data_IF_964491579225
#
_entry.id   IF_964491579225
#
_cell.length_a   1.000
_cell.length_b   1.000
_cell.length_c   1.000
_cell.angle_alpha   90.00
_cell.angle_beta   90.00
_cell.angle_gamma   90.00
#
_symmetry.space_group_name_H-M   'P 1'
#
loop_
_entity.id
_entity.type
_entity.pdbx_description
1 polymer ?
#
# COMPACT_ATOMS: atom_id res chain seq x y z
N UNK A 1 -8.56 -0.23 72.47
CA UNK A 1 -7.75 -0.16 71.49
C UNK A 1 -8.58 -0.58 70.11
N UNK A 2 -9.58 0.67 69.85
CA UNK A 2 -9.71 1.70 69.72
C UNK A 2 -9.01 3.10 68.93
N UNK A 3 -9.19 2.69 67.66
CA UNK A 3 -10.27 4.30 66.84
C UNK A 3 -11.17 3.73 66.04
N UNK A 4 -12.10 4.45 66.23
CA UNK A 4 -12.60 5.89 66.42
C UNK A 4 -11.83 6.76 65.33
N UNK A 5 -12.49 7.79 64.19
CA UNK A 5 -13.73 7.81 63.28
C UNK A 5 -13.08 9.02 62.26
N UNK A 6 -14.12 9.92 61.52
CA UNK A 6 -15.39 9.88 61.59
C UNK A 6 -16.08 10.25 59.98
N UNK A 7 -17.28 9.64 60.26
CA UNK A 7 -18.20 10.30 58.87
C UNK A 7 -18.26 11.65 58.55
N UNK A 8 -18.52 12.12 57.62
CA UNK A 8 -19.22 13.72 57.08
C UNK A 8 -19.59 14.02 55.82
N UNK A 9 -20.54 14.10 55.94
CA UNK A 9 -21.41 14.38 54.15
C UNK A 9 -21.48 15.38 54.40
N UNK A 10 -21.12 16.13 53.07
CA UNK A 10 -21.28 17.05 52.14
C UNK A 10 -20.37 17.29 50.90
N UNK A 11 -21.09 17.45 49.67
CA UNK A 11 -22.07 18.55 49.37
C UNK A 11 -21.76 19.23 47.98
N UNK A 12 -21.44 18.80 46.70
CA UNK A 12 -21.21 19.49 45.53
C UNK A 12 -21.88 17.93 43.91
N UNK A 13 -23.22 18.77 43.89
CA UNK A 13 -23.66 18.19 42.66
C UNK A 13 -23.34 19.20 41.49
N UNK A 14 -22.09 18.87 40.42
CA UNK A 14 -21.56 19.26 39.13
C UNK A 14 -22.63 18.45 38.45
N UNK A 15 -23.75 18.69 37.82
CA UNK A 15 -24.00 18.32 36.69
C UNK A 15 -23.25 18.25 35.65
N UNK A 16 -22.70 17.28 34.78
CA UNK A 16 -21.90 17.31 33.81
C UNK A 16 -23.02 17.27 32.49
N UNK A 17 -24.11 18.24 31.89
CA UNK A 17 -24.54 18.51 31.09
C UNK A 17 -23.53 18.18 29.53
N UNK A 18 -24.35 17.09 29.59
CA UNK A 18 -23.87 16.42 28.03
C UNK A 18 -24.55 17.15 26.76
N UNK A 19 -24.04 18.46 26.41
CA UNK A 19 -25.00 19.08 24.96
C UNK A 19 -24.84 17.82 23.67
N UNK A 20 -26.40 17.48 23.89
CA UNK A 20 -26.38 16.58 22.43
C UNK A 20 -27.01 17.99 21.18
N UNK A 21 -26.01 18.16 20.49
CA UNK A 21 -26.50 19.00 19.38
C UNK A 21 -27.51 18.59 18.49
N UNK A 22 -28.80 18.83 18.27
CA UNK A 22 -29.62 18.32 17.07
C UNK A 22 -29.71 19.23 15.97
N UNK A 23 -29.07 19.38 15.02
CA UNK A 23 -28.91 19.54 13.69
C UNK A 23 -29.83 19.03 12.50
N UNK A 24 -31.14 19.65 12.05
CA UNK A 24 -32.28 19.26 11.44
C UNK A 24 -32.07 19.68 10.21
N UNK A 25 -31.68 19.24 9.04
CA UNK A 25 -31.17 19.36 7.77
C UNK A 25 -32.90 20.13 6.87
N UNK A 26 -32.68 21.41 6.55
CA UNK A 26 -33.87 22.23 5.85
C UNK A 26 -33.29 22.31 4.05
N UNK A 27 -34.37 20.97 2.93
CA UNK A 27 -33.97 21.29 1.91
C UNK A 27 -34.36 22.53 1.50
N UNK A 28 -33.62 23.44 0.72
CA UNK A 28 -33.83 24.14 -0.68
C UNK A 28 -33.60 24.04 -1.88
N UNK A 29 -35.44 24.39 -2.94
CA UNK A 29 -35.13 23.59 -4.00
C UNK A 29 -34.69 24.92 -5.03
N UNK A 30 -34.18 24.51 -6.75
CA UNK A 30 -34.49 25.34 -7.65
C UNK A 30 -33.94 26.59 -7.88
N UNK A 31 -33.52 26.80 -8.81
CA UNK A 31 -33.71 26.72 -10.13
C UNK A 31 -32.33 27.06 -11.47
N UNK A 32 -32.65 26.24 -12.15
CA UNK A 32 -31.40 25.80 -13.62
C UNK A 32 -31.09 28.27 -13.93
N UNK A 33 -30.04 27.75 -14.74
CA UNK A 33 -29.54 28.35 -15.79
C UNK A 33 -28.19 28.16 -16.41
N UNK A 34 -27.82 27.19 -17.48
CA UNK A 34 -27.18 27.14 -18.15
C UNK A 34 -26.76 28.42 -19.25
N UNK A 35 -25.61 29.20 -19.13
CA UNK A 35 -25.51 29.54 -20.20
C UNK A 35 -23.96 29.52 -20.34
N UNK A 36 -22.82 29.37 -21.91
CA UNK A 36 -21.98 29.06 -22.61
C UNK A 36 -21.89 30.87 -22.99
N UNK A 37 -20.17 30.68 -22.74
CA UNK A 37 -19.40 31.80 -23.46
C UNK A 37 -18.14 31.91 -23.58
N UNK A 38 -17.33 31.69 -24.40
CA UNK A 38 -16.01 32.03 -24.58
C UNK A 38 -15.92 33.54 -26.04
N UNK A 39 -14.72 34.17 -25.85
CA UNK A 39 -13.66 33.83 -26.03
C UNK A 39 -12.42 34.93 -25.93
N UNK A 40 -11.11 34.73 -26.31
CA UNK A 40 -10.29 35.55 -26.69
C UNK A 40 -9.33 36.24 -25.54
N UNK A 41 -7.90 36.72 -25.51
CA UNK A 41 -7.01 36.72 -26.96
C UNK A 41 -6.07 37.49 -25.80
N UNK A 42 -4.84 37.14 -26.40
CA UNK A 42 -3.72 37.88 -26.06
C UNK A 42 -2.46 37.43 -27.07
N UNK A 43 -1.49 38.34 -27.31
CA UNK A 43 -0.78 38.98 -29.24
C UNK A 43 0.36 38.35 -29.36
N UNK A 44 0.67 37.93 -30.39
CA UNK A 44 2.11 37.66 -31.17
C UNK A 44 2.70 39.52 -31.37
N UNK A 45 4.14 39.18 -30.88
CA UNK A 45 5.19 39.61 -32.57
C UNK A 45 6.76 39.52 -33.01
N UNK A 46 6.73 39.28 -33.11
CA UNK A 46 8.30 39.37 -34.28
C UNK A 46 9.96 39.36 -33.48
N UNK A 47 10.49 39.11 -33.98
CA UNK A 47 11.19 38.56 -36.04
C UNK A 47 12.50 38.42 -36.29
N UNK A 48 12.73 37.50 -36.94
CA UNK A 48 13.73 37.06 -37.66
C UNK A 48 15.41 37.56 -37.77
N UNK A 49 16.15 36.99 -37.52
CA UNK A 49 17.18 36.70 -38.67
C UNK A 49 17.53 34.96 -38.98
N UNK A 50 18.23 34.26 -39.45
CA UNK A 50 18.50 34.50 -40.90
C UNK A 50 19.74 33.52 -41.78
N UNK A 51 19.80 34.20 -43.17
CA UNK A 51 21.10 33.25 -44.10
C UNK A 51 21.44 31.49 -44.06
N UNK A 52 20.50 31.52 -45.35
CA UNK A 52 21.37 30.55 -46.10
C UNK A 52 22.55 29.45 -46.00
N UNK A 53 21.82 27.88 -46.20
CA UNK A 53 23.26 27.35 -47.22
C UNK A 53 23.69 26.29 -46.46
N UNK A 54 22.90 25.08 -47.22
CA UNK A 54 23.04 23.63 -48.15
C UNK A 54 24.11 22.74 -47.59
N UNK A 55 23.53 21.60 -47.89
CA UNK A 55 24.46 19.71 -47.87
C UNK A 55 25.13 19.34 -46.74
N UNK A 56 25.14 18.03 -47.32
CA UNK A 56 26.36 17.06 -46.97
C UNK A 56 26.47 16.56 -45.26
N UNK A 57 25.75 15.21 -45.04
CA UNK A 57 26.69 14.08 -44.97
C UNK A 57 26.77 13.80 -42.94
N UNK A 58 26.63 12.99 -42.56
CA UNK A 58 26.71 12.75 -41.13
C UNK A 58 28.07 11.52 -41.43
N UNK A 59 29.00 11.53 -40.54
CA UNK A 59 30.16 10.63 -40.23
C UNK A 59 30.00 9.52 -38.97
N UNK A 60 30.04 8.85 -39.29
CA UNK A 60 30.46 8.03 -38.10
C UNK A 60 31.69 6.45 -38.89
N UNK A 61 33.29 6.83 -38.05
CA UNK A 61 34.29 6.32 -38.73
C UNK A 61 34.07 5.07 -37.99
N UNK A 62 34.29 3.87 -39.17
CA UNK A 62 35.44 1.97 -38.45
C UNK A 62 36.08 1.89 -39.59
N UNK A 63 37.41 2.08 -38.75
CA UNK A 63 38.55 1.70 -39.74
C UNK A 63 38.47 0.35 -38.93
N UNK A 64 39.46 -0.99 -38.89
CA UNK A 64 40.68 -1.49 -39.99
C UNK A 64 40.13 -2.67 -39.89
N UNK A 65 40.32 -3.28 -41.57
CA UNK A 65 40.84 -4.93 -41.68
C UNK A 65 39.74 -5.61 -42.62
N UNK A 66 40.47 -5.49 -44.22
CA UNK A 66 41.24 -6.08 -44.60
C UNK A 66 41.07 -7.81 -44.59
N UNK A 67 41.02 -8.67 -45.58
CA UNK A 67 41.06 -8.12 -47.32
C UNK A 67 40.94 -8.99 -48.54
N UNK A 68 41.04 -8.46 -49.79
CA UNK A 68 40.15 -9.37 -50.95
C UNK A 68 40.91 -10.68 -50.99
N UNK A 69 40.36 -12.09 -52.11
CA UNK A 69 40.01 -11.82 -52.74
C UNK A 69 39.82 -13.37 -53.73
N UNK A 70 38.78 -13.17 -54.48
CA UNK A 70 38.63 -14.68 -55.45
C UNK A 70 39.55 -14.47 -56.46
N UNK A 71 39.67 -15.95 -56.69
CA UNK A 71 40.38 -15.92 -58.40
C UNK A 71 39.99 -17.74 -58.69
N UNK A 72 39.72 -17.95 -59.90
CA UNK A 72 39.02 -18.73 -60.63
C UNK A 72 40.41 -19.98 -60.81
N UNK A 73 40.65 -21.30 -61.00
CA UNK A 73 40.83 -22.01 -62.28
C UNK A 73 40.48 -23.14 -62.24
N UNK A 74 40.43 -23.81 -63.55
CA UNK A 74 41.08 -24.53 -64.05
C UNK A 74 40.92 -25.90 -63.57
N UNK A 75 40.13 -27.41 -63.89
CA UNK A 75 40.11 -28.88 -64.48
C UNK A 75 41.71 -29.03 -64.71
N UNK A 76 41.64 -30.32 -63.74
CA UNK A 76 42.46 -31.14 -64.43
C UNK A 76 42.10 -32.70 -64.17
N UNK A 77 42.26 -33.59 -65.17
CA UNK A 77 41.60 -34.84 -65.16
C UNK A 77 42.58 -35.48 -64.41
N UNK A 78 41.95 -36.74 -63.72
CA UNK A 78 42.84 -37.85 -64.05
C UNK A 78 41.57 -39.60 -63.52
N UNK A 79 41.92 -40.49 -64.31
CA UNK A 79 41.71 -42.01 -63.87
C UNK A 79 40.43 -42.46 -63.05
N UNK A 80 40.17 -43.36 -63.94
CA UNK A 80 39.05 -44.63 -63.33
C UNK A 80 39.55 -45.44 -62.73
N UNK A 81 39.04 -45.84 -61.41
CA UNK A 81 39.20 -47.01 -60.97
C UNK A 81 38.08 -47.40 -60.28
N UNK A 82 37.12 -48.52 -60.67
CA UNK A 82 36.24 -49.30 -60.61
C UNK A 82 36.08 -50.45 -59.88
N UNK A 83 36.41 -50.10 -58.20
CA UNK A 83 36.55 -50.79 -57.02
C UNK A 83 34.92 -51.52 -57.34
N UNK A 84 35.08 -53.38 -56.39
CA UNK A 84 34.05 -54.41 -56.89
C UNK A 84 33.03 -53.45 -55.75
N UNK A 85 31.73 -53.55 -55.71
CA UNK A 85 31.05 -53.34 -55.01
C UNK A 85 31.00 -53.80 -53.79
N UNK A 86 31.25 -53.13 -52.96
CA UNK A 86 31.27 -53.43 -51.23
C UNK A 86 30.39 -53.84 -50.95
N UNK A 87 29.81 -54.74 -49.63
CA UNK A 87 28.46 -55.23 -49.35
C UNK A 87 27.32 -54.24 -48.86
N UNK A 88 26.40 -54.19 -49.27
CA UNK A 88 25.60 -52.69 -48.55
C UNK A 88 25.14 -52.84 -47.45
N UNK A 89 25.85 -52.16 -46.86
CA UNK A 89 25.48 -51.65 -45.03
C UNK A 89 23.97 -51.59 -45.00
N UNK A 90 23.46 -52.53 -44.80
CA UNK A 90 22.02 -52.89 -44.08
C UNK A 90 21.88 -51.91 -43.64
N UNK A 91 20.85 -50.92 -43.90
CA UNK A 91 20.92 -49.94 -42.90
C UNK A 91 20.00 -49.96 -41.42
N UNK A 92 21.51 -49.87 -40.97
CA UNK A 92 20.96 -49.65 -39.19
C UNK A 92 20.60 -48.79 -38.51
N UNK A 93 19.57 -48.10 -39.35
CA UNK A 93 19.31 -46.82 -39.04
C UNK A 93 17.44 -47.40 -38.26
N UNK A 94 17.12 -48.16 -39.07
CA UNK A 94 16.19 -48.94 -38.61
C UNK A 94 15.97 -49.30 -36.81
N UNK A 95 16.95 -50.05 -36.39
CA UNK A 95 17.69 -50.26 -35.04
C UNK A 95 17.50 -48.99 -34.28
N UNK A 96 18.42 -47.78 -34.99
CA UNK A 96 18.24 -46.74 -34.00
C UNK A 96 16.69 -46.35 -33.96
N UNK A 97 15.78 -46.36 -35.06
CA UNK A 97 14.65 -46.03 -34.97
C UNK A 97 13.77 -46.48 -33.88
N UNK A 98 14.24 -47.96 -33.85
CA UNK A 98 13.16 -48.81 -32.79
C UNK A 98 13.60 -48.30 -31.40
N UNK A 99 15.01 -47.94 -31.27
CA UNK A 99 15.33 -48.24 -29.76
C UNK A 99 14.91 -46.55 -29.60
N UNK A 100 14.77 -45.21 -30.26
CA UNK A 100 14.72 -44.25 -29.89
C UNK A 100 12.63 -44.82 -29.74
N UNK A 101 11.91 -44.99 -30.61
CA UNK A 101 10.60 -45.69 -30.34
C UNK A 101 10.15 -46.23 -28.98
N UNK A 102 11.07 -46.80 -28.50
CA UNK A 102 11.44 -47.99 -27.52
C UNK A 102 11.63 -46.81 -26.38
N UNK A 103 12.30 -46.24 -26.32
CA UNK A 103 12.62 -45.24 -25.31
C UNK A 103 11.63 -44.24 -25.10
N UNK A 104 10.48 -43.25 -26.49
CA UNK A 104 9.59 -42.59 -26.19
C UNK A 104 8.62 -43.33 -25.53
N UNK A 105 8.38 -44.46 -25.46
CA UNK A 105 7.30 -45.60 -24.88
C UNK A 105 7.44 -45.68 -23.35
N UNK A 106 8.74 -46.25 -23.37
CA UNK A 106 8.93 -46.04 -21.76
C UNK A 106 9.21 -44.79 -21.30
N UNK A 107 9.51 -43.62 -22.19
CA UNK A 107 9.82 -42.16 -21.48
C UNK A 107 8.17 -42.23 -21.01
N UNK A 108 6.97 -42.05 -21.81
CA UNK A 108 5.94 -41.45 -22.45
C UNK A 108 4.81 -42.74 -21.07
N UNK A 109 5.87 -43.92 -20.80
CA UNK A 109 4.51 -44.78 -19.78
C UNK A 109 4.57 -44.46 -18.66
N UNK A 110 6.20 -44.07 -18.21
CA UNK A 110 6.69 -43.66 -16.86
C UNK A 110 5.77 -42.13 -16.97
N UNK A 111 5.59 -40.95 -17.69
CA UNK A 111 4.65 -39.69 -17.56
C UNK A 111 3.53 -40.25 -17.04
N UNK A 112 2.72 -41.44 -18.00
CA UNK A 112 1.37 -41.42 -17.46
C UNK A 112 1.08 -42.16 -16.32
N UNK A 113 2.22 -43.18 -15.85
CA UNK A 113 2.33 -43.62 -14.39
C UNK A 113 2.62 -42.21 -13.38
N UNK A 114 3.24 -41.51 -13.51
CA UNK A 114 3.39 -40.41 -12.49
C UNK A 114 1.94 -39.30 -12.89
N UNK A 115 1.56 -39.26 -13.83
CA UNK A 115 -0.16 -38.70 -13.73
C UNK A 115 -0.97 -39.54 -13.14
N UNK A 116 -1.06 -40.32 -13.15
CA UNK A 116 -2.02 -41.27 -12.85
C UNK A 116 -1.24 -41.47 -11.11
N UNK A 117 -0.30 -41.78 -10.99
CA UNK A 117 0.03 -41.81 -9.06
C UNK A 117 -0.56 -40.43 -8.64
N UNK A 118 -0.13 -38.96 -9.41
CA UNK A 118 -0.50 -38.03 -8.83
C UNK A 118 -1.71 -37.14 -9.10
N UNK A 119 -2.29 -38.18 -9.52
CA UNK A 119 -3.79 -37.32 -9.37
C UNK A 119 -4.27 -36.57 -10.75
N UNK A 120 -3.71 -36.52 -11.60
CA UNK A 120 -3.65 -35.55 -13.07
C UNK A 120 -3.48 -34.48 -12.88
N UNK A 121 -2.67 -34.10 -11.56
CA UNK A 121 -1.85 -32.71 -11.01
C UNK A 121 -0.71 -32.96 -11.37
N UNK A 122 0.08 -32.47 -12.07
CA UNK A 122 1.46 -32.21 -12.80
C UNK A 122 1.97 -30.87 -12.09
N UNK A 123 0.74 -29.94 -12.05
CA UNK A 123 0.42 -28.63 -10.80
C UNK A 123 -0.59 -28.70 -9.98
N UNK A 124 -0.49 -28.90 -9.03
CA UNK A 124 -2.18 -28.64 -8.30
C UNK A 124 -2.10 -27.40 -7.58
N UNK A 125 -2.82 -26.50 -8.25
CA UNK A 125 -2.71 -24.95 -7.90
C UNK A 125 -2.69 -25.42 -5.94
N UNK A 126 -1.34 -24.69 -5.89
CA UNK A 126 -0.93 -24.70 -4.29
C UNK A 126 -1.73 -23.32 -3.36
N UNK A 127 -2.95 -23.56 -2.63
CA UNK A 127 -3.51 -22.91 -1.87
C UNK A 127 -2.51 -21.81 -0.81
N UNK A 128 -2.86 -20.61 -1.32
CA UNK A 128 -1.96 -19.76 -0.74
C UNK A 128 -2.66 -19.33 0.49
N UNK A 129 -1.72 -18.23 1.79
CA UNK A 129 -2.25 -17.11 2.33
C UNK A 129 -1.35 -16.10 1.73
N UNK A 130 -2.18 -15.11 1.66
CA UNK A 130 -1.38 -13.59 1.08
C UNK A 130 -1.29 -12.79 2.19
N UNK A 131 0.31 -12.49 2.43
CA UNK A 131 0.59 -11.67 3.65
C UNK A 131 0.98 -10.08 3.07
N UNK A 132 0.22 -9.41 3.71
CA UNK A 132 0.73 -7.98 2.99
C UNK A 132 0.58 -6.88 4.76
N UNK A 133 1.80 -6.34 3.94
CA UNK A 133 2.46 -5.73 5.41
C UNK A 133 1.78 -4.14 5.21
N UNK A 134 1.36 -3.49 6.56
CA UNK A 134 1.36 -2.31 6.64
C UNK A 134 2.02 -2.01 7.75
N UNK A 135 3.49 -1.20 7.55
CA UNK A 135 4.64 -0.91 8.36
C UNK A 135 4.96 0.72 8.39
N UNK A 136 5.15 1.30 9.50
CA UNK A 136 5.22 2.32 9.13
C UNK A 136 3.87 3.86 9.37
N UNK A 137 4.28 4.75 8.88
CA UNK A 137 2.87 6.01 8.79
C UNK A 137 2.02 5.65 7.84
N UNK A 138 0.84 5.88 7.52
CA UNK A 138 -0.10 5.96 7.03
C UNK A 138 -0.36 6.86 6.09
N UNK A 139 -0.02 7.19 5.01
CA UNK A 139 -0.16 8.23 4.26
C UNK A 139 -1.34 8.02 2.82
N UNK A 140 -1.41 8.86 2.06
CA UNK A 140 -2.14 8.92 0.69
C UNK A 140 -0.66 8.85 -0.26
N UNK A 141 0.14 8.22 -0.98
CA UNK A 141 0.74 8.75 -2.20
C UNK A 141 1.12 7.68 -2.84
N UNK A 142 2.07 7.73 -4.07
CA UNK A 142 2.89 6.88 -5.02
C UNK A 142 4.29 6.88 -3.98
N UNK A 143 4.41 7.05 -2.80
CA UNK A 143 5.89 6.98 -2.42
C UNK A 143 5.97 5.73 -2.41
N UNK A 144 7.21 4.69 -2.99
CA UNK A 144 7.65 3.35 -2.46
C UNK A 144 7.43 3.23 -0.54
N UNK A 145 6.55 1.93 -0.45
CA UNK A 145 6.72 1.27 0.91
C UNK A 145 8.05 0.98 1.22
N UNK A 146 8.65 1.39 2.60
CA UNK A 146 9.37 0.66 3.54
C UNK A 146 10.43 1.63 3.83
N UNK A 147 10.40 2.68 3.91
CA UNK A 147 10.64 3.90 4.54
C UNK A 147 10.52 4.41 5.89
N UNK A 148 9.64 3.77 6.58
CA UNK A 148 8.62 3.88 7.54
C UNK A 148 7.63 4.46 7.52
N UNK A 149 6.91 4.14 6.12
CA UNK A 149 5.90 4.68 5.45
C UNK A 149 4.96 3.32 4.59
N UNK A 150 3.33 2.87 4.91
CA UNK A 150 2.74 2.47 4.09
C UNK A 150 2.16 3.12 3.40
N UNK A 151 1.92 3.28 1.84
CA UNK A 151 0.33 3.90 1.41
C UNK A 151 -0.39 3.22 1.30
N UNK A 152 -1.70 3.74 1.38
CA UNK A 152 -3.23 3.12 0.42
C UNK A 152 -3.40 2.42 -0.27
N UNK A 153 -2.47 3.22 -1.53
CA UNK A 153 -2.20 3.01 -3.11
C UNK A 153 -1.49 1.20 -2.93
N UNK A 154 -0.72 1.29 -2.00
CA UNK A 154 -0.02 -0.24 -2.54
C UNK A 154 -0.49 -0.76 -1.67
N UNK A 155 -1.25 -1.00 -0.58
CA UNK A 155 -1.69 -1.68 0.21
C UNK A 155 -3.26 -1.71 -0.63
N UNK A 156 -3.71 -1.19 -0.88
CA UNK A 156 -5.00 -1.29 -1.26
C UNK A 156 -5.02 -2.00 -2.35
N UNK A 157 -4.09 -2.03 -3.52
CA UNK A 157 -3.84 -2.67 -4.78
C UNK A 157 -3.17 -4.28 -4.42
N UNK A 158 -2.71 -4.17 -3.28
CA UNK A 158 -2.09 -5.60 -2.61
C UNK A 158 -3.39 -6.11 -2.27
N UNK A 159 -4.01 -5.88 -1.62
CA UNK A 159 -5.70 -6.28 -0.96
C UNK A 159 -6.52 -7.13 -2.32
N UNK A 160 -6.26 -6.05 -3.39
CA UNK A 160 -7.10 -6.06 -4.86
C UNK A 160 -6.61 -7.82 -5.30
N UNK A 161 -5.06 -7.13 -6.24
CA UNK A 161 -4.21 -8.68 -6.24
C UNK A 161 -4.34 -9.96 -5.62
N UNK A 162 -4.56 -10.01 -4.01
CA UNK A 162 -4.84 -10.88 -3.51
C UNK A 162 -6.41 -11.63 -3.41
N UNK A 163 -7.38 -10.84 -3.30
CA UNK A 163 -8.54 -11.08 -3.68
C UNK A 163 -8.99 -11.50 -5.19
N UNK A 164 -8.19 -11.13 -6.10
CA UNK A 164 -8.89 -11.84 -7.50
C UNK A 164 -8.18 -13.31 -8.04
N UNK A 165 -6.69 -13.39 -7.15
CA UNK A 165 -6.01 -14.59 -6.95
C UNK A 165 -6.61 -15.68 -6.44
N UNK A 166 -7.44 -16.63 -7.43
CA UNK A 166 -8.18 -17.90 -7.28
C UNK A 166 -7.24 -18.33 -6.32
N UNK A 167 -5.83 -18.88 -6.00
CA UNK A 167 -4.99 -19.72 -4.99
C UNK A 167 -4.68 -19.01 -3.64
N UNK A 168 -5.30 -18.06 -3.78
CA UNK A 168 -5.30 -16.87 -2.46
C UNK A 168 -6.94 -17.42 -1.66
N UNK A 169 -6.70 -17.71 -0.96
CA UNK A 169 -7.83 -18.46 0.13
C UNK A 169 -8.19 -17.49 1.82
N UNK A 170 -6.83 -16.75 1.94
CA UNK A 170 -7.38 -15.84 3.03
C UNK A 170 -5.97 -14.41 3.01
N UNK A 171 -6.28 -13.84 3.47
CA UNK A 171 -5.15 -12.64 3.44
C UNK A 171 -4.84 -12.60 4.95
N UNK A 172 -3.49 -12.31 5.52
CA UNK A 172 -3.10 -11.63 6.35
C UNK A 172 -2.44 -10.23 6.02
N UNK A 173 -2.78 -9.04 6.81
CA UNK A 173 -2.68 -8.10 7.18
C UNK A 173 -1.49 -7.76 8.09
N UNK A 174 -0.61 -8.29 7.97
CA UNK A 174 0.74 -8.18 9.42
C UNK A 174 1.03 -6.39 9.43
N UNK A 175 0.38 -5.60 10.22
CA UNK A 175 0.25 -4.86 10.76
C UNK A 175 1.25 -3.67 11.92
N UNK A 176 2.27 -2.70 11.30
CA UNK A 176 3.05 -2.57 12.77
C UNK A 176 3.09 -0.87 12.13
N UNK A 177 2.11 -0.58 13.04
CA UNK A 177 1.69 1.26 12.12
C UNK A 177 0.96 2.04 13.89
N UNK A 178 1.76 3.45 13.65
CA UNK A 178 1.27 4.04 14.98
C UNK A 178 -0.56 4.89 13.95
N UNK A 179 -0.36 4.50 13.09
CA UNK A 179 -1.89 5.41 12.02
C UNK A 179 -0.89 6.19 11.22
N UNK A 180 -1.68 7.70 10.65
CA UNK A 180 -1.36 8.34 9.98
C UNK A 180 -2.73 9.43 9.33
N UNK A 181 -2.30 9.46 8.18
CA UNK A 181 -3.98 9.75 7.52
C UNK A 181 -4.76 9.18 7.21
N UNK A 182 -5.86 9.41 7.87
CA UNK A 182 -7.75 9.59 8.26
C UNK A 182 -7.77 9.05 6.85
N UNK A 183 -8.04 9.38 5.67
CA UNK A 183 -7.83 9.27 4.40
C UNK A 183 -7.28 7.68 3.96
N UNK A 184 -5.84 7.66 4.05
CA UNK A 184 -5.36 6.46 3.91
C UNK A 184 -5.95 5.38 4.76
N UNK A 185 -6.19 5.76 6.13
CA UNK A 185 -7.03 4.76 6.71
C UNK A 185 -8.30 4.42 6.02
N UNK A 186 -9.13 5.10 5.60
CA UNK A 186 -10.50 4.84 4.84
C UNK A 186 -10.68 4.37 3.42
N UNK A 187 -9.47 4.57 2.87
CA UNK A 187 -9.15 3.87 1.36
C UNK A 187 -8.74 2.64 1.91
N UNK A 188 -7.93 1.78 2.65
CA UNK A 188 -7.50 0.52 3.03
C UNK A 188 -8.64 -0.06 3.71
N UNK A 189 -9.61 0.36 4.48
CA UNK A 189 -10.54 0.11 5.40
C UNK A 189 -11.81 -0.46 4.72
N UNK A 190 -12.21 0.41 3.21
CA UNK A 190 -12.72 -0.14 2.36
C UNK A 190 -12.12 -0.87 1.44
N UNK A 191 -11.14 -1.46 1.78
CA UNK A 191 -10.71 -2.34 0.79
C UNK A 191 -10.43 -3.71 1.16
N UNK A 192 -10.24 -4.00 2.72
CA UNK A 192 -10.04 -4.45 3.71
C UNK A 192 -11.88 -5.38 3.53
N UNK A 193 -12.73 -4.52 4.27
CA UNK A 193 -14.33 -4.66 4.25
C UNK A 193 -14.53 -5.26 3.45
N UNK A 194 -14.23 -4.71 1.90
CA UNK A 194 -14.50 -5.85 0.38
C UNK A 194 -14.22 -7.09 0.35
N UNK A 195 -13.00 -7.39 0.79
CA UNK A 195 -12.40 -8.44 0.37
C UNK A 195 -12.77 -9.26 2.15
N UNK A 196 -12.99 -9.39 2.86
CA UNK A 196 -14.24 -10.08 4.01
C UNK A 196 -15.27 -10.15 2.96
N UNK A 197 -16.38 -9.17 2.49
CA UNK A 197 -17.25 -10.00 1.99
C UNK A 197 -17.53 -10.09 0.64
N UNK A 198 -16.37 -10.41 0.13
CA UNK A 198 -16.48 -11.01 -1.30
C UNK A 198 -15.62 -12.85 -1.17
N UNK A 199 -15.70 -13.21 0.52
CA UNK A 199 -15.47 -14.47 0.69
C UNK A 199 -14.02 -14.82 0.93
N UNK A 200 -12.71 -13.30 0.75
CA UNK A 200 -11.65 -14.04 1.27
C UNK A 200 -11.05 -13.86 2.80
N UNK A 201 -11.02 -14.49 3.62
CA UNK A 201 -10.80 -13.92 4.74
C UNK A 201 -9.68 -13.66 4.95
N UNK A 202 -10.01 -11.96 5.63
CA UNK A 202 -8.72 -11.46 6.56
C UNK A 202 -8.54 -11.10 7.85
N UNK A 203 -7.24 -11.80 8.38
CA UNK A 203 -6.88 -11.79 9.34
C UNK A 203 -5.96 -10.98 9.79
N UNK A 204 -5.94 -10.03 10.07
CA UNK A 204 -4.90 -8.95 11.02
C UNK A 204 -4.40 -9.46 12.21
N UNK A 205 -3.10 -9.20 11.77
CA UNK A 205 -1.95 -9.72 12.91
C UNK A 205 -1.08 -8.29 13.17
N UNK A 206 -1.24 -8.04 14.69
CA UNK A 206 -0.73 -6.62 14.96
C UNK A 206 0.13 -6.96 15.61
N UNK A 207 1.51 -5.86 14.98
CA UNK A 207 2.78 -6.26 15.92
C UNK A 207 2.75 -5.36 17.25
N UNK A 208 4.02 -5.07 17.51
CA UNK A 208 4.04 -3.68 18.47
C UNK A 208 3.32 -2.72 18.48
N UNK A 209 2.82 -2.18 17.38
CA UNK A 209 1.70 -0.88 17.55
C UNK A 209 0.86 -1.03 16.37
N UNK A 210 -0.65 -1.33 16.76
CA UNK A 210 -1.51 -1.18 15.38
C UNK A 210 -2.98 -0.11 16.07
N UNK A 211 -2.53 0.99 15.84
CA UNK A 211 -3.23 2.41 16.59
C UNK A 211 -4.00 3.45 15.62
N UNK A 212 -5.12 4.10 16.35
CA UNK A 212 -5.25 5.36 15.10
C UNK A 212 -6.05 4.42 13.52
N UNK A 213 -5.14 5.12 12.47
CA UNK A 213 -6.01 5.10 11.25
C UNK A 213 -5.17 3.44 11.20
N UNK A 214 -4.19 2.73 11.66
CA UNK A 214 -4.14 1.44 12.00
C UNK A 214 -4.88 0.97 12.32
N UNK A 215 -5.52 0.44 13.45
CA UNK A 215 -6.86 0.30 14.29
C UNK A 215 -8.01 0.70 13.29
N UNK A 216 -8.29 1.69 12.74
CA UNK A 216 -9.32 1.62 11.40
C UNK A 216 -9.28 0.90 10.74
N UNK A 217 -8.12 0.66 10.02
CA UNK A 217 -7.51 -0.45 8.91
C UNK A 217 -8.11 -2.01 9.69
N UNK A 218 -7.87 -1.77 10.52
CA UNK A 218 -7.97 -3.50 11.44
C UNK A 218 -9.56 -3.64 11.45
N UNK A 219 -10.34 -2.64 11.77
CA UNK A 219 -11.97 -2.66 12.24
C UNK A 219 -12.40 -3.81 11.52
N UNK A 220 -12.51 -3.83 9.92
CA UNK A 220 -13.46 -4.84 9.46
C UNK A 220 -12.92 -6.13 8.85
N UNK A 221 -11.81 -6.50 9.63
CA UNK A 221 -11.26 -7.76 9.24
C UNK A 221 -12.30 -9.06 10.25
N UNK A 222 -12.51 -10.24 9.51
CA UNK A 222 -13.07 -11.68 9.98
C UNK A 222 -12.10 -12.02 11.45
N UNK A 223 -10.84 -11.37 11.57
CA UNK A 223 -10.25 -11.93 12.90
C UNK A 223 -8.79 -10.90 12.88
N UNK A 224 -9.06 -10.53 14.78
CA UNK A 224 -7.96 -9.40 14.69
C UNK A 224 -7.55 -10.38 15.77
N UNK A 225 -5.71 -10.13 15.21
CA UNK A 225 -4.79 -11.38 16.89
C UNK A 225 -4.04 -10.16 16.85
N UNK A 226 -3.80 -10.19 18.56
CA UNK A 226 -2.79 -8.94 18.97
C UNK A 226 -1.94 -9.88 19.44
N UNK A 227 -0.63 -9.65 20.20
CA UNK A 227 -0.07 -9.80 21.30
C UNK A 227 -0.38 -9.12 22.97
N UNK A 228 -0.30 -9.99 23.76
CA UNK A 228 -0.32 -9.27 25.13
C UNK A 228 -0.31 -7.87 25.59
N UNK A 229 1.02 -7.52 24.54
CA UNK A 229 1.76 -5.83 24.93
C UNK A 229 2.03 -5.45 23.64
N UNK A 230 1.00 -5.57 22.55
CA UNK A 230 1.07 -4.77 21.59
C UNK A 230 0.26 -3.49 21.85
N UNK A 231 0.26 -2.06 21.57
CA UNK A 231 -0.36 -1.00 21.69
C UNK A 231 -1.43 -0.67 20.56
N UNK A 232 -2.55 -0.46 20.63
CA UNK A 232 -3.76 -0.12 19.66
C UNK A 232 -4.78 0.39 20.50
N UNK A 233 -6.15 0.72 19.89
CA UNK A 233 -7.19 1.31 20.14
C UNK A 233 -6.69 2.92 19.82
N UNK A 234 -6.66 3.96 20.46
CA UNK A 234 -6.42 5.47 20.20
C UNK A 234 -7.19 5.52 18.38
N UNK A 235 -8.43 5.52 19.00
CA UNK A 235 -9.74 5.59 18.25
C UNK A 235 -10.00 7.04 18.57
N UNK A 236 -9.97 7.82 17.64
CA UNK A 236 -9.84 9.40 17.49
C UNK A 236 -8.67 10.20 16.27
N UNK A 237 -9.09 11.66 16.40
CA UNK A 237 -8.87 11.92 14.97
C UNK A 237 -8.25 13.40 15.83
N UNK A 238 -7.10 14.16 15.44
CA UNK A 238 -6.60 15.26 15.73
C UNK A 238 -5.73 15.79 14.64
N UNK A 239 -5.81 17.13 14.40
CA UNK A 239 -5.19 17.93 13.98
C UNK A 239 -4.53 19.58 14.46
N UNK A 240 -3.59 19.17 14.20
CA UNK A 240 -2.42 20.31 15.16
C UNK A 240 -2.26 21.51 14.26
N UNK A 241 -2.15 22.70 15.00
CA UNK A 241 -1.82 23.66 14.47
C UNK A 241 -0.95 24.11 15.12
N UNK A 242 0.39 24.81 14.99
CA UNK A 242 1.51 25.55 15.25
C UNK A 242 1.20 27.16 15.77
N UNK A 243 1.82 27.90 16.69
CA UNK A 243 1.64 29.38 16.88
C UNK A 243 2.67 29.51 17.46
N UNK A 244 3.45 30.23 16.43
CA UNK A 244 4.90 30.75 16.84
C UNK A 244 4.93 32.44 16.61
N UNK A 245 3.49 32.82 16.43
CA UNK A 245 3.67 34.48 17.01
C UNK A 245 4.68 35.11 17.58
N UNK A 246 4.54 34.53 19.16
CA UNK A 246 5.46 35.25 19.76
C UNK A 246 6.85 35.22 19.21
N UNK A 247 7.58 34.09 18.36
CA UNK A 247 8.66 33.80 18.12
C UNK A 247 8.87 35.36 17.02
N UNK A 248 8.33 35.10 15.98
CA UNK A 248 8.50 36.52 14.75
C UNK A 248 8.00 37.56 15.63
N UNK A 249 7.40 38.15 16.25
CA UNK A 249 7.58 39.58 17.06
C UNK A 249 8.71 39.61 18.08
N UNK A 250 9.56 38.54 18.29
CA UNK A 250 10.86 38.69 18.79
C UNK A 250 11.83 38.74 17.96
N UNK A 251 12.10 38.30 17.26
CA UNK A 251 12.70 38.20 15.35
C UNK A 251 12.84 39.49 15.20
N UNK A 252 11.31 40.40 15.11
CA UNK A 252 10.74 41.64 14.12
C UNK A 252 10.47 41.09 12.58
N UNK A 253 9.45 39.95 12.45
CA UNK A 253 9.43 39.48 11.60
C UNK A 253 7.99 39.68 11.48
N UNK A 254 7.31 40.62 10.52
CA UNK A 254 6.13 40.98 10.09
C UNK A 254 5.54 40.23 8.95
N UNK A 255 4.11 39.57 8.68
CA UNK A 255 3.78 38.96 7.53
C UNK A 255 2.79 39.73 6.79
N UNK A 256 2.61 40.44 6.08
CA UNK A 256 1.07 40.85 4.93
C UNK A 256 1.04 40.28 4.54
N UNK A 257 -0.29 39.86 4.54
CA UNK A 257 -1.37 38.20 3.83
C UNK A 257 -2.66 39.26 2.80
N UNK A 258 -2.17 38.88 1.83
CA UNK A 258 -3.54 39.19 0.46
C UNK A 258 -4.19 37.54 0.50
N UNK A 259 -5.35 37.71 0.98
CA UNK A 259 -5.81 36.52 1.14
C UNK A 259 -7.12 36.82 0.19
N UNK A 260 -7.75 35.71 -0.58
CA UNK A 260 -8.97 35.49 -1.72
C UNK A 260 -10.50 35.20 -0.19
N UNK A 261 -10.38 34.95 0.57
CA UNK A 261 -11.17 34.56 1.55
C UNK A 261 -10.41 34.25 3.12
N UNK A 262 -11.45 34.34 4.19
CA UNK A 262 -11.01 34.33 5.48
C UNK A 262 -10.57 33.45 6.17
N UNK A 263 -10.72 32.78 5.98
CA UNK A 263 -10.24 31.10 6.66
C UNK A 263 -8.79 30.58 4.99
N UNK A 264 -9.02 31.28 5.00
CA UNK A 264 -7.48 30.79 3.70
C UNK A 264 -6.36 30.58 4.14
N UNK A 265 -5.46 31.19 5.16
CA UNK A 265 -4.77 31.26 5.60
C UNK A 265 -5.09 31.01 7.21
N UNK A 266 -5.97 30.21 7.36
CA UNK A 266 -5.88 29.50 8.83
C UNK A 266 -5.14 28.23 9.85
N UNK A 267 -4.55 28.90 10.72
CA UNK A 267 -3.44 28.34 11.35
C UNK A 267 -2.58 28.49 11.24
N UNK A 268 -2.05 29.89 10.24
CA UNK A 268 -0.84 30.62 9.98
C UNK A 268 -0.26 30.83 10.79
N UNK A 269 1.44 30.08 11.45
CA UNK A 269 2.12 30.09 12.32
C UNK A 269 2.55 31.09 12.95
N UNK A 270 2.56 32.44 11.93
CA UNK A 270 2.84 33.88 12.74
C UNK A 270 1.15 34.80 13.23
N UNK A 271 0.42 33.88 13.13
CA UNK A 271 -0.84 34.22 14.43
C UNK A 271 -2.00 33.42 15.14
N UNK A 272 -1.64 31.99 14.50
CA UNK A 272 -2.58 31.04 14.65
C UNK A 272 -4.09 31.04 14.75
N UNK A 273 -4.71 30.48 15.50
CA UNK A 273 -6.22 30.41 15.03
C UNK A 273 -7.03 31.37 15.47
N UNK A 274 -7.82 31.96 14.68
CA UNK A 274 -9.02 32.53 15.64
C UNK A 274 -9.92 31.75 16.43
N UNK A 275 -11.21 32.26 16.91
CA UNK A 275 -11.73 31.71 17.80
C UNK A 275 -13.24 30.77 16.78
N UNK A 276 -13.85 31.41 15.58
CA UNK A 276 -14.16 30.81 14.21
C UNK A 276 -13.41 29.78 13.65
N UNK A 277 -12.26 30.27 13.57
CA UNK A 277 -11.39 28.87 13.03
C UNK A 277 -10.86 27.59 13.92
N UNK A 278 -10.83 28.10 15.26
CA UNK A 278 -11.22 26.92 16.18
C UNK A 278 -12.33 26.57 16.07
N UNK A 279 -13.38 26.77 15.71
CA UNK A 279 -14.82 26.45 15.86
C UNK A 279 -14.73 25.36 14.26
N UNK A 280 -14.48 25.90 13.40
CA UNK A 280 -14.01 25.32 12.23
C UNK A 280 -13.40 23.60 12.46
N UNK A 281 -12.13 24.11 13.03
CA UNK A 281 -11.20 23.03 13.45
C UNK A 281 -11.77 22.07 13.97
N UNK A 282 -12.39 21.88 15.18
CA UNK A 282 -13.41 21.17 16.08
C UNK A 282 -14.55 20.29 14.89
N UNK A 283 -14.88 21.45 14.22
CA UNK A 283 -16.33 20.68 13.18
C UNK A 283 -15.42 19.79 12.26
N UNK A 284 -14.39 19.78 11.36
CA UNK A 284 -13.75 18.87 10.67
C UNK A 284 -13.09 18.01 11.28
N UNK A 285 -12.72 18.16 12.98
CA UNK A 285 -12.20 17.14 13.02
C UNK A 285 -13.52 16.08 13.99
N UNK A 286 -14.21 16.37 14.51
CA UNK A 286 -15.50 15.52 15.06
C UNK A 286 -16.34 15.36 13.39
N UNK A 287 -15.71 15.52 12.65
CA UNK A 287 -16.86 15.16 11.57
C UNK A 287 -15.73 13.69 11.18
N UNK A 288 -14.59 13.89 11.06
CA UNK A 288 -13.71 12.30 10.84
C UNK A 288 -13.49 11.76 11.82
N UNK A 289 -13.90 12.15 13.33
CA UNK A 289 -13.77 11.21 14.27
C UNK A 289 -15.34 10.22 14.10
N UNK A 290 -16.41 11.25 13.51
CA UNK A 290 -17.99 10.33 13.88
C UNK A 290 -17.38 9.16 12.86
N UNK A 291 -17.36 9.43 11.38
CA UNK A 291 -16.94 8.26 10.98
C UNK A 291 -16.03 7.14 11.13
N UNK A 292 -14.83 7.40 12.11
CA UNK A 292 -14.20 6.42 12.48
C UNK A 292 -14.72 5.42 13.51
N UNK A 293 -15.73 6.36 14.34
CA UNK A 293 -16.39 5.68 15.57
C UNK A 293 -17.40 4.59 14.71
N UNK A 294 -18.39 5.12 13.39
CA UNK A 294 -19.29 4.43 12.58
C UNK A 294 -18.29 3.22 11.99
N UNK A 295 -17.06 3.45 11.37
CA UNK A 295 -16.74 2.60 10.50
C UNK A 295 -15.85 1.28 11.69
N UNK A 296 -15.48 1.54 12.55
CA UNK A 296 -15.57 0.70 14.19
C UNK A 296 -16.76 0.05 14.27
N UNK A 297 -17.53 0.85 14.53
CA UNK A 297 -19.29 -0.01 15.22
C UNK A 297 -19.65 -0.65 14.26
N UNK A 298 -19.64 -0.87 12.69
CA UNK A 298 -19.94 -1.62 11.71
C UNK A 298 -18.94 -2.72 11.85
N UNK A 299 -17.64 -2.41 11.83
CA UNK A 299 -16.52 -3.60 11.94
C UNK A 299 -16.09 -4.59 12.99
N UNK A 300 -16.50 -4.08 13.73
CA UNK A 300 -16.57 -4.93 15.21
C UNK A 300 -18.03 -5.49 15.66
N UNK A 301 -19.28 -5.04 14.90
CA UNK A 301 -20.50 -5.45 16.08
C UNK A 301 -20.72 -4.65 17.11
N UNK A 302 -20.07 -3.45 17.69
CA UNK A 302 -20.93 -2.55 18.53
C UNK A 302 -21.48 -1.84 18.27
N UNK A 303 -22.32 -1.22 19.16
CA UNK A 303 -22.86 -0.04 19.14
C UNK A 303 -22.33 1.20 18.82
N UNK A 304 -22.27 2.24 18.50
CA UNK A 304 -21.74 3.35 18.48
C UNK A 304 -21.60 4.07 19.45
N UNK A 305 -22.45 3.91 20.64
CA UNK A 305 -22.04 3.98 21.67
C UNK A 305 -21.24 3.14 22.89
N UNK A 306 -21.25 1.75 22.54
CA UNK A 306 -20.02 1.16 23.38
C UNK A 306 -18.60 1.95 22.50
N UNK A 307 -18.70 2.16 20.99
CA UNK A 307 -17.29 2.34 20.67
C UNK A 307 -16.91 4.08 20.85
N UNK A 308 -17.97 5.01 21.25
CA UNK A 308 -17.57 5.99 22.04
C UNK A 308 -17.33 6.12 23.60
N UNK A 309 -17.31 5.31 24.15
CA UNK A 309 -16.43 5.11 25.36
C UNK A 309 -15.22 4.24 25.33
N UNK A 310 -15.32 4.09 24.07
CA UNK A 310 -13.50 3.54 23.85
C UNK A 310 -12.77 4.15 23.38
N UNK A 311 -13.39 5.33 22.89
CA UNK A 311 -12.59 6.18 21.46
C UNK A 311 -12.62 7.40 22.04
N UNK A 312 -11.79 8.10 23.10
CA UNK A 312 -11.60 9.10 23.60
C UNK A 312 -9.84 9.25 23.11
N UNK A 313 -9.63 8.65 22.27
CA UNK A 313 -7.89 9.01 22.27
C UNK A 313 -6.78 8.20 22.92
N UNK A 314 -7.14 6.94 23.66
CA UNK A 314 -6.10 6.55 24.84
C UNK A 314 -6.05 5.33 23.87
N UNK A 315 -4.75 4.99 24.13
CA UNK A 315 -3.65 3.47 23.88
C UNK A 315 -4.81 1.95 25.03
N UNK A 316 -4.73 1.11 24.22
CA UNK A 316 -4.89 0.34 24.98
C UNK A 316 -3.61 -0.76 24.88
N UNK A 317 -3.31 -1.80 25.61
CA UNK A 317 -2.82 -3.48 25.66
C UNK A 317 -3.17 -4.24 24.84
N UNK A 318 -2.93 -5.28 23.81
CA UNK A 318 -3.50 -6.21 23.21
C UNK A 318 -4.52 -7.11 24.07
N UNK A 319 -4.00 -7.35 25.34
CA UNK A 319 -4.78 -7.93 26.63
C UNK A 319 -6.01 -7.17 27.07
N UNK A 320 -6.14 -5.72 26.82
CA UNK A 320 -7.16 -5.04 27.48
C UNK A 320 -7.87 -4.65 26.25
N UNK A 321 -7.60 -4.93 24.98
CA UNK A 321 -8.22 -4.50 23.86
C UNK A 321 -9.02 -5.68 23.80
N UNK A 322 -8.54 -7.02 23.75
CA UNK A 322 -9.34 -7.94 23.68
C UNK A 322 -10.32 -8.22 24.77
N UNK A 323 -10.30 -7.76 26.00
CA UNK A 323 -11.30 -7.72 27.08
C UNK A 323 -12.18 -6.81 26.27
N UNK A 324 -11.96 -5.52 25.47
CA UNK A 324 -13.10 -4.92 25.29
C UNK A 324 -13.40 -5.07 24.11
N UNK A 325 -13.00 -6.01 23.55
CA UNK A 325 -13.41 -6.77 22.42
C UNK A 325 -12.83 -6.08 20.99
N UNK A 326 -12.07 -4.80 21.17
CA UNK A 326 -11.65 -4.58 19.98
C UNK A 326 -10.39 -5.47 19.15
N UNK A 327 -10.28 -6.43 19.95
CA UNK A 327 -8.89 -7.76 19.33
C UNK A 327 -10.15 -9.02 19.99
N UNK A 328 -9.84 -10.03 18.73
CA UNK A 328 -10.40 -11.36 18.84
C UNK A 328 -9.86 -12.32 19.66
N UNK A 329 -8.46 -12.29 19.38
CA UNK A 329 -7.39 -13.57 20.08
C UNK A 329 -6.27 -12.77 19.92
N UNK A 330 -5.68 -14.13 21.21
CA UNK A 330 -4.26 -13.52 21.80
C UNK A 330 -3.09 -14.32 20.58
N UNK A 331 -2.47 -13.92 20.41
CA UNK A 331 -1.27 -14.76 19.14
C UNK A 331 -0.49 -13.72 18.56
N UNK A 332 0.11 -14.68 17.84
CA UNK A 332 1.81 -13.88 16.95
C UNK A 332 1.22 -13.45 15.75
N UNK A 333 2.44 -14.02 14.60
CA UNK A 333 2.66 -13.88 13.65
C UNK A 333 2.11 -15.24 12.64
N UNK A 334 2.47 -16.13 13.54
CA UNK A 334 2.71 -17.54 12.64
C UNK A 334 1.09 -18.02 13.44
N UNK A 335 0.77 -17.65 14.07
CA UNK A 335 -0.80 -18.25 14.86
C UNK A 335 -2.02 -17.51 13.84
N UNK A 336 -1.78 -16.46 13.98
CA UNK A 336 -2.58 -15.50 12.47
C UNK A 336 -2.77 -16.03 11.47
N UNK A 337 -1.16 -16.83 10.65
CA UNK A 337 -1.13 -17.83 9.52
C UNK A 337 -1.97 -18.48 9.74
N UNK A 338 -1.75 -19.44 10.25
CA UNK A 338 -2.87 -20.95 10.71
C UNK A 338 -4.16 -20.55 11.13
N UNK A 339 -4.94 -19.67 12.02
CA UNK A 339 -6.07 -18.66 11.20
C UNK A 339 -6.15 -18.50 9.77
N UNK A 340 -5.83 -17.84 9.04
CA UNK A 340 -5.59 -17.62 7.73
C UNK A 340 -6.22 -18.94 7.27
N UNK A 341 -5.37 -19.63 7.27
CA UNK A 341 -5.05 -21.19 6.86
C UNK A 341 -6.61 -21.81 7.34
N UNK A 342 -7.10 -21.85 8.39
CA UNK A 342 -7.91 -22.62 8.90
C UNK A 342 -9.59 -21.84 7.97
N UNK A 343 -9.35 -20.46 8.14
CA UNK A 343 -10.51 -19.50 7.98
C UNK A 343 -10.76 -19.78 6.23
N UNK A 344 -9.58 -19.83 5.94
CA UNK A 344 -9.43 -20.08 3.93
C UNK A 344 -9.80 -21.89 3.70
N UNK A 345 -10.35 -22.36 4.70
CA UNK A 345 -10.18 -24.06 4.43
C UNK A 345 -8.98 -24.88 4.09
N UNK A 346 -7.87 -24.51 3.95
CA UNK A 346 -6.43 -24.83 3.91
C UNK A 346 -6.26 -26.23 4.51
N UNK A 347 -6.16 -27.00 3.61
CA UNK A 347 -5.91 -28.76 4.04
C UNK A 347 -4.12 -28.70 3.79
N UNK A 348 -3.71 -28.58 5.23
CA UNK A 348 -2.37 -29.07 5.34
C UNK A 348 -0.98 -27.46 5.65
N UNK A 349 0.14 -27.27 4.77
CA UNK A 349 0.99 -26.07 5.15
C UNK A 349 0.38 -25.30 3.68
N UNK A 350 0.06 -23.92 4.02
CA UNK A 350 -0.42 -23.13 3.31
C UNK A 350 1.02 -22.71 2.58
N UNK A 351 1.07 -22.05 1.41
CA UNK A 351 1.81 -21.72 0.47
C UNK A 351 2.01 -19.93 0.96
N UNK A 352 3.18 -19.15 1.79
CA UNK A 352 3.01 -17.86 2.36
C UNK A 352 3.39 -17.56 0.97
N UNK A 353 2.38 -16.31 0.56
CA UNK A 353 3.20 -15.23 -0.49
C UNK A 353 3.37 -14.10 -0.02
N UNK A 354 4.41 -13.28 -0.56
CA UNK A 354 4.07 -11.76 0.58
C UNK A 354 4.09 -10.68 -0.79
N UNK A 355 3.15 -9.80 -1.18
CA UNK A 355 2.48 -9.06 -1.77
C UNK A 355 3.62 -7.80 -2.00
N UNK A 356 3.66 -7.05 -0.71
CA UNK A 356 4.06 -5.87 -0.87
C UNK A 356 4.95 -5.85 0.10
N UNK A 357 6.18 -6.62 0.33
CA UNK A 357 7.32 -6.85 1.44
C UNK A 357 8.57 -6.37 0.51
N UNK A 358 9.28 -5.39 1.09
CA UNK A 358 10.26 -4.39 0.43
C UNK A 358 11.60 -5.04 -0.14
N UNK A 359 12.07 -5.39 -1.59
CA UNK A 359 13.17 -5.81 -2.30
C UNK A 359 13.59 -4.61 -2.05
N UNK A 360 15.28 -5.26 -1.97
CA UNK A 360 16.57 -4.60 -2.13
C UNK A 360 16.39 -3.88 -3.38
N UNK A 361 15.99 -4.74 -4.75
CA UNK A 361 15.72 -4.18 -5.97
C UNK A 361 14.58 -2.07 -5.84
N UNK A 362 13.58 -2.92 -5.09
CA UNK A 362 12.66 -1.59 -4.80
C UNK A 362 13.26 -0.39 -3.69
N UNK A 363 13.74 -1.11 -3.17
CA UNK A 363 14.79 0.43 -1.94
C UNK A 363 16.34 1.19 -2.75
N UNK A 364 16.98 0.03 -3.76
CA UNK A 364 18.05 0.29 -4.38
C UNK A 364 17.50 1.50 -5.79
N UNK A 365 16.23 0.93 -6.18
CA UNK A 365 16.08 1.65 -7.72
C UNK A 365 14.66 2.37 -7.80
N UNK A 366 13.88 2.31 -6.17
CA UNK A 366 12.28 2.79 -6.53
C UNK A 366 11.75 2.30 -7.31
N UNK A 367 10.53 2.30 -7.26
CA UNK A 367 9.55 1.53 -8.13
C UNK A 367 9.52 2.37 -9.66
N UNK A 368 8.99 1.83 -10.92
CA UNK A 368 9.65 2.49 -11.94
C UNK A 368 8.28 3.53 -12.21
N UNK A 369 7.67 4.94 -11.49
CA UNK A 369 7.50 5.94 -12.06
C UNK A 369 7.60 7.16 -11.37
N UNK A 370 8.16 8.68 -11.60
CA UNK A 370 8.59 9.60 -11.00
C UNK A 370 9.19 9.58 -9.64
N UNK A 371 10.34 8.76 -9.57
CA UNK A 371 10.97 8.61 -8.02
C UNK A 371 11.82 9.83 -7.98
N UNK A 372 11.92 10.29 -9.25
CA UNK A 372 13.43 11.48 -9.07
C UNK A 372 12.59 12.51 -8.64
N UNK A 373 11.52 13.12 -8.46
CA UNK A 373 10.75 14.59 -8.12
C UNK A 373 10.57 14.08 -6.74
N UNK A 374 10.03 12.79 -5.96
CA UNK A 374 9.98 12.24 -4.98
C UNK A 374 11.54 12.26 -4.07
N UNK A 375 12.49 11.95 -4.99
CA UNK A 375 13.90 12.07 -4.22
C UNK A 375 14.37 13.53 -4.03
N UNK A 376 14.41 14.06 -5.19
CA UNK A 376 15.02 15.71 -5.01
C UNK A 376 14.17 16.67 -3.86
N UNK A 377 12.29 16.16 -3.89
CA UNK A 377 11.49 16.84 -2.66
C UNK A 377 11.88 16.01 -1.11
N UNK A 378 12.39 15.26 -0.80
CA UNK A 378 12.82 14.44 0.08
C UNK A 378 14.16 15.17 0.03
N UNK A 379 15.39 14.92 -0.52
CA UNK A 379 16.43 15.48 -0.39
C UNK A 379 16.48 16.90 -0.27
N UNK A 380 15.85 17.89 -0.50
CA UNK A 380 15.52 19.26 -0.86
C UNK A 380 14.73 19.43 1.32
N UNK A 381 14.08 18.54 1.49
CA UNK A 381 13.65 18.80 2.79
C UNK A 381 14.73 18.62 3.97
N UNK A 382 16.01 17.61 3.90
CA UNK A 382 16.82 17.65 4.40
C UNK A 382 17.82 18.24 4.46
N UNK A 383 18.41 18.91 3.10
CA UNK A 383 19.46 19.69 2.60
C UNK A 383 19.56 21.12 2.44
N UNK A 384 18.15 21.39 2.52
CA UNK A 384 17.50 22.78 2.65
C UNK A 384 17.15 23.08 3.67
N UNK A 385 16.84 21.94 4.64
CA UNK A 385 16.58 23.00 6.06
C UNK A 385 17.43 23.76 6.64
N UNK A 386 16.67 25.43 7.10
CA UNK A 386 17.82 26.64 7.93
C UNK A 386 18.09 25.90 9.24
N UNK A 387 17.56 24.51 9.80
CA UNK A 387 17.64 23.93 11.44
C UNK A 387 18.61 22.93 11.62
N UNK A 388 19.16 22.70 10.32
CA UNK A 388 20.67 22.37 10.38
C UNK A 388 20.62 20.82 10.55
N UNK A 389 22.49 20.06 10.04
CA UNK A 389 22.40 18.80 9.51
C UNK A 389 22.56 17.82 11.27
N UNK A 390 22.14 17.06 11.12
CA UNK A 390 22.35 15.50 12.37
C UNK A 390 23.55 15.33 11.26
N UNK A 391 24.51 15.23 12.63
CA UNK A 391 26.37 13.96 11.79
C UNK A 391 26.15 12.52 12.52
#
# INVERSE_FOLDING_TARGET
MSGKYPDSSEGSSDDTEYHTYPYSYSESKKDDTIQNNSPSEMPEETASTGITGREQTPETEKYRGADESKNERANTSNNTYSGPPGPEKKSRKWQYLAIVAVLLLVIGSSFVIIFQAFGGGLYAPTDKVAVIYVQGTLLTSSVPGGLGYATSEDVAESIRDATADENVKAIVLRINSPGGSSTAGEEIYTEVRRASESGVPVVVSMGDVAASAAYHVSAPADLIVANPSTMTGSIGTIWMFENLSGYYDQEGIDYYIAKSGEFKDMGGSWRGLTEDEKEYANLVVAQVYSTFVEDVAEGRDMSEGEVRDLADGRIYTGETAMELGLVDEMGNFYYALDRAAELGGIEGEPTIVYMNRPTLSSLLFGSESNTSAAIEQFLSFYEESPYGKIV
#
